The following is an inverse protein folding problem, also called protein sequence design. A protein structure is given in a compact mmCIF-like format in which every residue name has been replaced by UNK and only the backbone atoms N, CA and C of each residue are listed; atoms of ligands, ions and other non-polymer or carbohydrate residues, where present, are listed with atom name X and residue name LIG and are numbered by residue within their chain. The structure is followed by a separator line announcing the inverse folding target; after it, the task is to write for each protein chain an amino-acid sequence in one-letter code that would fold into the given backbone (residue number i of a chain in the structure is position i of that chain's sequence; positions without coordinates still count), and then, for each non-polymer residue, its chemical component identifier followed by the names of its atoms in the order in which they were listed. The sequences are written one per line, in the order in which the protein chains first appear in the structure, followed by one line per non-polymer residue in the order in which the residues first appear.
data_IF_003413509239
#
_entry.id   IF_003413509239
#
_cell.length_a   1.000
_cell.length_b   1.000
_cell.length_c   1.000
_cell.angle_alpha   90.00
_cell.angle_beta   90.00
_cell.angle_gamma   90.00
#
_symmetry.space_group_name_H-M   'P 1'
#
loop_
_entity.id
_entity.type
_entity.pdbx_description
1 polymer ?
#
# COMPACT_ATOMS: atom_id res chain seq x y z
N UNK A 1 10.53 25.46 -8.88
CA UNK A 1 9.57 25.48 -8.30
C UNK A 1 8.65 24.71 -9.02
N UNK A 2 7.98 24.65 -10.20
CA UNK A 2 7.32 24.49 -10.85
C UNK A 2 7.31 22.67 -11.21
N UNK A 3 8.69 22.02 -11.10
CA UNK A 3 9.05 20.62 -10.97
C UNK A 3 8.77 19.67 -9.33
N UNK A 4 8.76 20.62 -8.27
CA UNK A 4 8.23 20.11 -7.50
C UNK A 4 6.89 20.09 -6.41
N UNK A 5 6.16 21.92 -7.67
CA UNK A 5 4.43 21.17 -7.27
C UNK A 5 4.05 20.20 -8.59
N UNK A 6 4.82 19.94 -9.79
CA UNK A 6 4.46 18.56 -10.58
C UNK A 6 4.32 17.23 -9.21
N UNK A 7 5.41 16.85 -8.97
CA UNK A 7 5.68 16.10 -7.79
C UNK A 7 4.48 15.79 -7.01
N UNK A 8 4.22 17.53 -6.05
CA UNK A 8 3.00 17.36 -5.01
C UNK A 8 1.61 17.06 -5.93
N UNK A 9 1.30 17.45 -6.83
CA UNK A 9 -0.06 17.44 -7.78
C UNK A 9 0.40 16.18 -8.10
N UNK A 10 1.49 15.05 -8.74
CA UNK A 10 1.75 13.80 -8.33
C UNK A 10 0.52 12.46 -7.20
N UNK A 11 1.19 12.93 -6.37
CA UNK A 11 1.23 12.37 -5.76
C UNK A 11 -0.21 12.94 -4.52
N UNK A 12 -1.10 13.19 -4.88
CA UNK A 12 -2.17 14.72 -4.68
C UNK A 12 -3.38 13.01 -6.00
N UNK A 13 -2.51 12.55 -6.79
CA UNK A 13 -3.45 11.61 -7.59
C UNK A 13 -3.06 9.97 -7.33
N UNK A 14 -2.64 9.60 -6.27
CA UNK A 14 -2.65 8.10 -5.36
C UNK A 14 -3.14 8.19 -4.13
N UNK A 15 -3.67 7.42 -3.88
CA UNK A 15 -3.86 7.52 -2.89
C UNK A 15 -3.68 7.80 -1.20
N UNK A 16 -4.24 8.18 -0.34
CA UNK A 16 -5.66 8.17 0.00
C UNK A 16 -6.37 8.95 -1.31
N UNK A 17 -6.20 9.53 -1.72
CA UNK A 17 -6.35 11.04 -2.64
C UNK A 17 -7.20 10.63 -3.25
N UNK A 18 -8.55 11.04 -3.89
CA UNK A 18 -9.37 10.71 -4.74
C UNK A 18 -9.08 11.01 -6.37
N UNK A 19 -8.09 11.41 -6.35
CA UNK A 19 -8.03 12.19 -7.69
C UNK A 19 -6.88 11.02 -8.89
N UNK A 20 -6.67 9.91 -8.76
CA UNK A 20 -6.32 8.90 -9.47
C UNK A 20 -6.99 9.31 -10.93
N UNK A 21 -7.53 9.57 -11.52
CA UNK A 21 -8.36 9.73 -13.19
C UNK A 21 -7.33 11.07 -13.75
N UNK A 22 -6.89 12.31 -12.70
CA UNK A 22 -5.79 13.16 -12.78
C UNK A 22 -4.38 12.84 -13.66
N UNK A 23 -3.73 11.94 -12.93
CA UNK A 23 -2.83 11.53 -12.71
C UNK A 23 -1.48 11.88 -14.66
N UNK A 24 -2.54 11.11 -15.56
CA UNK A 24 -2.05 11.25 -16.54
C UNK A 24 -1.30 12.95 -16.59
N UNK A 25 -1.80 13.72 -16.31
CA UNK A 25 -1.66 15.41 -16.49
C UNK A 25 -0.01 15.83 -15.79
N UNK A 26 0.22 15.46 -14.52
CA UNK A 26 1.23 16.12 -13.94
C UNK A 26 2.13 15.12 -14.89
N UNK A 27 2.55 13.70 -14.90
CA UNK A 27 3.04 12.82 -15.45
C UNK A 27 3.20 12.59 -16.50
N UNK A 28 2.71 13.45 -17.84
CA UNK A 28 2.86 13.93 -18.86
C UNK A 28 3.73 15.48 -19.11
N UNK A 29 3.83 16.06 -17.80
CA UNK A 29 4.41 17.20 -17.81
C UNK A 29 6.32 17.13 -16.95
N UNK A 30 6.11 15.94 -16.26
CA UNK A 30 7.09 15.12 -15.73
C UNK A 30 7.86 14.56 -16.71
N UNK A 31 7.17 14.14 -17.96
CA UNK A 31 7.68 12.92 -19.05
C UNK A 31 8.70 13.65 -19.93
N UNK A 32 8.00 14.94 -20.28
CA UNK A 32 8.78 16.08 -20.85
C UNK A 32 9.96 16.42 -20.20
N UNK A 33 10.16 16.56 -18.84
CA UNK A 33 11.64 17.00 -18.26
C UNK A 33 12.72 15.63 -18.50
N UNK A 34 13.83 16.40 -18.55
CA UNK A 34 14.77 15.26 -18.42
C UNK A 34 15.76 15.87 -17.53
N UNK A 35 16.54 14.65 -17.39
CA UNK A 35 17.81 15.01 -16.45
C UNK A 35 17.76 14.53 -14.77
N UNK A 36 18.87 14.89 -14.19
CA UNK A 36 19.31 14.45 -13.13
C UNK A 36 18.28 15.47 -11.83
N UNK A 37 18.09 16.82 -12.14
CA UNK A 37 17.58 17.73 -11.24
C UNK A 37 16.27 17.86 -11.27
N UNK A 38 15.63 17.59 -12.43
CA UNK A 38 13.72 17.23 -12.88
C UNK A 38 13.74 16.01 -11.81
N UNK A 39 14.00 15.17 -12.04
CA UNK A 39 13.55 13.51 -10.81
C UNK A 39 13.90 14.23 -9.68
N UNK A 40 14.97 14.61 -9.57
CA UNK A 40 15.39 14.91 -7.84
C UNK A 40 14.11 15.96 -7.39
N UNK A 41 14.00 16.51 -8.02
CA UNK A 41 13.01 17.81 -7.31
C UNK A 41 11.22 17.88 -7.91
N UNK A 42 11.04 16.59 -8.47
CA UNK A 42 9.62 16.06 -8.79
C UNK A 42 9.93 15.03 -7.66
N UNK A 43 11.37 14.18 -7.36
CA UNK A 43 10.76 13.02 -6.46
C UNK A 43 10.51 13.42 -5.48
N UNK A 44 11.00 14.93 -4.66
CA UNK A 44 11.25 15.85 -3.30
C UNK A 44 9.29 16.27 -3.23
N UNK A 45 8.70 16.63 -4.01
CA UNK A 45 7.97 17.09 -4.20
C UNK A 45 6.42 15.94 -3.90
N UNK A 46 6.71 14.70 -4.62
CA UNK A 46 6.11 13.58 -4.63
C UNK A 46 6.36 13.02 -3.60
N UNK A 47 7.14 12.95 -2.94
CA UNK A 47 8.06 11.71 -1.74
C UNK A 47 7.40 12.44 -0.76
N UNK A 48 7.96 13.64 -0.13
CA UNK A 48 7.46 14.44 0.62
C UNK A 48 5.63 14.62 1.27
N UNK A 49 5.07 14.49 -0.16
CA UNK A 49 3.72 14.69 0.44
C UNK A 49 2.82 13.00 0.61
N UNK A 50 3.15 12.00 0.04
CA UNK A 50 2.81 10.89 -0.47
C UNK A 50 3.51 10.08 1.15
N UNK A 51 4.90 10.69 1.51
CA UNK A 51 4.95 9.86 2.89
C UNK A 51 4.38 10.39 3.88
N UNK A 52 4.08 11.84 4.09
CA UNK A 52 3.93 12.48 4.95
C UNK A 52 3.07 11.78 6.15
N UNK A 53 2.17 10.96 6.21
CA UNK A 53 1.56 10.29 7.42
C UNK A 53 2.93 9.23 8.19
N UNK A 54 4.11 8.88 7.29
CA UNK A 54 5.16 8.08 7.56
C UNK A 54 5.59 8.72 9.35
N UNK A 55 6.23 10.19 9.66
CA UNK A 55 6.34 11.01 10.54
C UNK A 55 5.65 10.75 11.94
N UNK A 56 4.50 10.45 11.53
CA UNK A 56 3.49 10.07 13.12
C UNK A 56 3.67 8.63 13.24
N UNK A 57 3.53 7.77 11.80
CA UNK A 57 3.74 6.43 12.52
C UNK A 57 4.87 5.92 13.02
N UNK A 58 5.97 6.94 12.91
CA UNK A 58 7.41 6.28 13.64
C UNK A 58 7.65 6.84 14.81
N UNK A 59 6.96 8.24 15.03
CA UNK A 59 6.79 8.58 16.69
C UNK A 59 6.15 7.42 17.57
N UNK A 60 4.76 6.88 16.59
CA UNK A 60 4.27 6.09 17.95
C UNK A 60 4.95 4.82 17.27
N UNK A 61 5.95 4.68 16.80
CA UNK A 61 6.73 2.76 16.81
C UNK A 61 7.59 2.93 17.70
N UNK A 62 8.16 4.53 17.90
CA UNK A 62 9.20 4.09 18.86
C UNK A 62 9.12 4.98 19.89
N UNK A 63 7.90 5.60 20.11
CA UNK A 63 7.19 6.22 21.65
C UNK A 63 8.45 7.31 21.43
N UNK A 64 9.22 8.33 20.50
CA UNK A 64 9.83 9.70 20.75
C UNK A 64 9.49 10.18 19.74
N UNK A 65 9.62 11.60 20.05
CA UNK A 65 9.62 12.35 18.66
C UNK A 65 10.77 12.27 17.45
N UNK A 66 12.08 11.93 18.43
CA UNK A 66 13.30 11.42 17.28
C UNK A 66 12.79 10.33 16.36
N UNK A 67 11.77 9.50 16.64
CA UNK A 67 11.49 8.95 15.77
C UNK A 67 11.25 9.15 14.00
N UNK A 68 10.25 10.54 14.35
CA UNK A 68 10.45 11.00 12.85
C UNK A 68 11.29 11.49 11.96
N UNK A 69 12.79 11.10 12.59
CA UNK A 69 14.36 11.88 12.15
C UNK A 69 14.65 10.67 11.03
N UNK A 70 14.40 9.39 10.52
CA UNK A 70 14.49 8.60 9.22
C UNK A 70 13.59 9.19 8.06
N UNK A 71 12.25 10.11 8.37
CA UNK A 71 11.51 10.44 7.20
C UNK A 71 12.12 11.29 6.20
N UNK A 72 12.93 11.84 6.73
CA UNK A 72 13.74 13.03 5.57
C UNK A 72 15.01 12.48 4.38
N UNK A 73 15.69 11.35 5.55
CA UNK A 73 16.57 10.40 4.71
C UNK A 73 15.98 9.23 3.32
N UNK A 74 14.84 8.87 4.05
CA UNK A 74 13.80 8.02 3.43
C UNK A 74 13.06 8.95 1.84
N UNK A 75 13.21 10.03 2.04
CA UNK A 75 12.62 10.90 0.80
C UNK A 75 13.36 11.37 0.35
N UNK A 76 14.44 11.97 0.86
CA UNK A 76 15.72 11.65 -0.33
C UNK A 76 16.24 10.56 -1.01
N UNK A 77 16.28 9.32 -0.18
CA UNK A 77 16.27 8.16 -1.39
C UNK A 77 15.79 8.05 -2.36
N UNK A 78 14.60 8.00 -2.15
CA UNK A 78 13.54 7.48 -3.39
C UNK A 78 13.53 8.70 -4.15
N UNK A 79 13.55 10.20 -3.83
CA UNK A 79 14.10 11.59 -4.92
C UNK A 79 14.94 10.99 -5.99
N UNK A 80 16.09 10.51 -4.89
CA UNK A 80 17.25 10.43 -5.79
C UNK A 80 17.43 8.80 -6.88
N UNK A 81 16.23 8.10 -6.47
CA UNK A 81 16.55 7.10 -7.07
C UNK A 81 15.24 7.50 -8.84
N UNK A 82 14.29 8.20 -8.26
CA UNK A 82 13.80 9.11 -9.66
C UNK A 82 15.19 10.12 -10.28
N UNK A 83 15.77 10.81 -9.66
CA UNK A 83 17.18 11.55 -10.24
C UNK A 83 17.71 10.99 -11.09
N UNK A 84 18.29 9.18 -10.94
CA UNK A 84 19.09 8.50 -11.46
C UNK A 84 18.21 8.37 -12.78
N UNK A 85 16.83 7.66 -12.95
CA UNK A 85 16.06 7.54 -13.59
C UNK A 85 16.04 8.62 -14.93
N UNK A 86 15.75 9.71 -14.40
CA UNK A 86 15.45 11.21 -14.93
C UNK A 86 16.89 11.28 -16.15
N UNK A 87 18.16 11.08 -15.15
CA UNK A 87 19.52 11.64 -15.29
C UNK A 87 19.60 10.60 -16.33
N UNK A 88 19.53 8.77 -16.36
CA UNK A 88 20.00 8.51 -17.60
C UNK A 88 19.00 8.40 -18.49
N UNK A 89 18.15 8.78 -18.27
CA UNK A 89 16.97 8.75 -19.63
C UNK A 89 16.91 9.99 -20.30
N UNK A 90 17.65 11.09 -19.82
CA UNK A 90 17.68 12.12 -20.26
C UNK A 90 16.47 13.01 -21.13
N UNK A 91 16.83 12.71 -22.53
CA UNK A 91 15.70 12.87 -23.62
C UNK A 91 15.09 11.80 -24.52
N UNK A 92 14.97 10.89 -23.41
CA UNK A 92 14.02 9.49 -23.87
C UNK A 92 12.67 9.23 -22.96
N UNK A 93 11.87 9.94 -23.26
CA UNK A 93 10.48 10.01 -22.33
C UNK A 93 10.13 8.51 -22.26
N UNK A 94 10.39 7.94 -23.36
CA UNK A 94 9.98 6.19 -23.65
C UNK A 94 10.47 5.45 -22.86
N UNK A 95 12.24 5.45 -22.71
CA UNK A 95 12.70 4.90 -21.90
C UNK A 95 12.96 5.54 -20.69
N UNK A 96 12.38 6.71 -20.11
CA UNK A 96 12.11 7.27 -18.63
C UNK A 96 10.51 6.32 -18.42
N UNK A 97 9.67 6.02 -19.04
CA UNK A 97 8.64 5.37 -18.87
C UNK A 97 9.42 3.69 -18.49
N UNK A 98 9.93 3.10 -19.38
CA UNK A 98 10.33 1.50 -18.78
C UNK A 98 11.12 1.93 -17.30
N UNK A 99 12.75 3.01 -17.28
CA UNK A 99 12.98 3.15 -16.02
C UNK A 99 12.16 3.42 -14.72
N UNK A 100 11.76 3.66 -15.19
CA UNK A 100 10.34 3.59 -14.18
C UNK A 100 9.38 2.68 -13.41
N UNK A 101 8.79 2.18 -14.13
CA UNK A 101 8.33 0.56 -14.16
C UNK A 101 9.20 -0.21 -13.71
N UNK A 102 10.32 -0.69 -14.06
CA UNK A 102 11.92 -0.73 -13.55
C UNK A 102 12.17 -0.59 -11.95
N UNK A 103 12.15 0.90 -11.69
CA UNK A 103 12.54 1.36 -10.66
C UNK A 103 11.17 1.01 -9.75
N UNK A 104 10.20 0.84 -10.20
CA UNK A 104 8.85 0.34 -9.15
C UNK A 104 9.20 -1.26 -8.75
N UNK A 105 9.46 -1.92 -10.06
CA UNK A 105 9.87 -3.21 -9.81
C UNK A 105 10.84 -3.67 -8.19
N UNK A 106 12.38 -3.15 -8.69
CA UNK A 106 13.12 -3.32 -8.31
C UNK A 106 13.30 -2.55 -6.55
N UNK A 107 12.49 -1.70 -5.88
CA UNK A 107 12.20 -1.20 -5.03
C UNK A 107 10.91 -2.19 -4.15
N UNK A 108 10.33 -3.20 -4.60
CA UNK A 108 9.56 -3.94 -4.51
C UNK A 108 10.31 -5.56 -3.67
N UNK A 109 11.62 -5.78 -4.56
CA UNK A 109 12.67 -6.76 -4.01
C UNK A 109 13.72 -6.67 -2.41
N UNK A 110 13.72 -7.56 -1.46
CA UNK A 110 14.87 -8.26 -1.02
C UNK A 110 14.22 -7.17 0.69
N UNK A 111 14.73 -7.56 1.27
CA UNK A 111 14.83 -7.20 2.59
C UNK A 111 14.28 -6.01 3.00
N UNK A 112 15.06 -4.56 2.44
CA UNK A 112 14.55 -3.32 2.59
C UNK A 112 13.12 -2.79 1.16
N UNK A 113 12.49 -3.79 1.10
CA UNK A 113 10.95 -3.90 0.00
C UNK A 113 10.45 -2.57 1.04
N UNK A 114 10.27 -1.42 -0.29
CA UNK A 114 9.62 -0.40 -0.19
C UNK A 114 8.62 0.19 -1.03
N UNK A 115 7.75 -0.93 -1.51
CA UNK A 115 6.55 -0.93 -2.28
C UNK A 115 5.88 0.42 -2.66
N UNK A 116 5.73 1.36 -2.07
CA UNK A 116 5.10 2.15 -1.70
C UNK A 116 5.06 3.27 -3.12
N UNK A 117 3.96 4.17 -3.45
CA UNK A 117 3.67 5.00 -4.22
C UNK A 117 3.78 4.82 -5.89
N UNK A 118 3.22 3.30 -6.13
CA UNK A 118 3.85 3.07 -7.41
C UNK A 118 2.45 3.71 -8.24
N UNK A 119 2.66 4.38 -9.61
CA UNK A 119 1.92 4.72 -10.49
C UNK A 119 0.19 3.78 -10.78
N UNK A 120 0.44 2.56 -10.56
CA UNK A 120 -0.76 1.86 -11.02
C UNK A 120 -1.63 1.92 -9.60
N UNK A 121 -1.25 2.30 -8.68
CA UNK A 121 -1.81 2.65 -7.79
C UNK A 121 -3.63 3.59 -7.78
N UNK A 122 -3.10 4.92 -8.61
CA UNK A 122 -4.28 5.52 -8.88
C UNK A 122 -5.26 4.96 -9.77
N UNK A 123 -5.09 3.88 -10.20
CA UNK A 123 -6.39 2.82 -10.86
C UNK A 123 -6.92 2.19 -9.74
N UNK A 124 -6.37 2.44 -8.38
CA UNK A 124 -7.38 1.43 -7.36
C UNK A 124 -9.00 1.54 -7.11
N UNK A 125 -9.17 2.39 -7.29
CA UNK A 125 -10.82 2.54 -7.29
C UNK A 125 -11.56 2.69 -8.56
N UNK A 126 -10.56 2.71 -9.64
CA UNK A 126 -11.33 2.89 -11.04
C UNK A 126 -11.23 1.15 -11.56
N UNK A 127 -12.92 0.92 -12.25
CA UNK A 127 -12.76 -0.96 -12.73
C UNK A 127 -11.52 -1.40 -13.53
N UNK A 128 -10.80 -0.22 -13.93
CA UNK A 128 -9.94 -0.71 -14.88
C UNK A 128 -8.35 -1.15 -14.06
N UNK A 129 -8.72 -1.11 -12.92
CA UNK A 129 -7.39 -2.25 -11.89
C UNK A 129 -8.02 -3.26 -12.33
N UNK A 130 -8.96 -4.41 -12.81
CA UNK A 130 -9.23 -5.52 -13.12
C UNK A 130 -7.81 -6.15 -14.11
N UNK A 131 -7.50 -4.42 -14.49
CA UNK A 131 -6.42 -5.45 -15.29
C UNK A 131 -4.83 -6.04 -14.79
N UNK A 132 -5.03 -5.68 -13.41
CA UNK A 132 -4.09 -6.18 -12.63
C UNK A 132 -3.66 -7.61 -12.34
N UNK A 133 -5.19 -8.51 -12.85
CA UNK A 133 -4.99 -9.88 -13.02
C UNK A 133 -3.96 -10.53 -14.02
N UNK A 134 -3.47 -9.86 -14.99
CA UNK A 134 -2.93 -10.05 -16.00
C UNK A 134 -1.25 -9.69 -15.93
N UNK A 135 -1.04 -8.73 -15.12
CA UNK A 135 0.15 -8.32 -15.14
C UNK A 135 0.67 -7.57 -13.41
N UNK A 136 -0.01 -7.86 -12.90
CA UNK A 136 -0.50 -6.58 -11.06
C UNK A 136 -0.66 -5.43 -11.59
N UNK A 137 0.21 -4.76 -10.56
CA UNK A 137 0.58 -3.26 -10.18
C UNK A 137 1.38 -2.73 -11.04
N UNK A 138 2.33 -3.21 -11.83
CA UNK A 138 3.29 -2.85 -12.43
C UNK A 138 2.86 -2.77 -14.25
N UNK A 139 1.70 -3.74 -14.45
CA UNK A 139 1.17 -3.32 -15.61
C UNK A 139 0.32 -2.10 -15.91
N UNK A 140 -0.25 -2.12 -14.53
CA UNK A 140 -1.15 -0.96 -14.42
C UNK A 140 -0.30 0.71 -14.20
N UNK A 141 0.96 0.80 -13.69
CA UNK A 141 1.39 1.84 -13.83
C UNK A 141 2.40 1.65 -15.25
N UNK A 142 3.26 0.86 -15.79
CA UNK A 142 2.67 1.10 -17.58
C UNK A 142 1.82 1.44 -18.03
N UNK A 143 0.37 1.04 -17.92
CA UNK A 143 -0.58 1.86 -18.98
C UNK A 143 -0.59 3.67 -18.20
N UNK A 144 -0.63 3.68 -16.63
CA UNK A 144 -0.84 5.12 -16.58
C UNK A 144 0.72 5.51 -17.18
N UNK A 145 2.13 5.37 -17.60
CA UNK A 145 3.17 6.15 -17.62
C UNK A 145 2.86 6.39 -19.10
N UNK A 146 2.27 5.24 -19.88
CA UNK A 146 2.28 5.19 -21.23
C UNK A 146 0.90 6.02 -21.77
N UNK A 147 -0.17 6.31 -20.94
CA UNK A 147 -1.00 7.39 -21.35
C UNK A 147 -0.12 8.98 -20.81
N UNK A 148 0.30 8.63 -19.86
CA UNK A 148 0.60 9.69 -19.73
C UNK A 148 1.95 10.77 -21.06
N UNK A 149 2.54 9.51 -21.55
CA UNK A 149 3.65 9.60 -22.64
C UNK A 149 2.71 10.42 -23.45
N UNK A 150 1.66 9.30 -24.31
CA UNK A 150 0.75 9.82 -25.38
C UNK A 150 0.66 11.04 -25.27
N UNK A 151 0.18 11.83 -23.90
CA UNK A 151 -0.87 12.78 -23.54
C UNK A 151 0.16 14.00 -23.63
N UNK A 152 1.56 13.34 -23.57
CA UNK A 152 2.63 14.48 -23.48
C UNK A 152 3.27 14.69 -24.94
N UNK A 153 3.22 13.41 -25.90
CA UNK A 153 2.69 13.76 -27.56
C UNK A 153 2.06 14.49 -28.13
N UNK A 154 1.09 15.21 -27.11
CA UNK A 154 0.02 15.89 -27.80
C UNK A 154 -1.15 14.98 -28.46
N UNK A 155 -1.40 13.42 -28.50
CA UNK A 155 -1.88 12.61 -28.84
C UNK A 155 -3.21 12.30 -27.55
N UNK A 156 -3.89 13.63 -28.00
CA UNK A 156 -5.33 13.60 -27.13
C UNK A 156 -6.20 12.05 -27.05
N UNK A 157 -6.35 11.68 -28.12
CA UNK A 157 -7.21 10.56 -28.39
C UNK A 157 -6.88 9.54 -27.25
N UNK A 158 -5.89 8.87 -26.51
CA UNK A 158 -5.77 8.45 -25.20
C UNK A 158 -6.60 8.91 -24.19
N UNK A 159 -7.23 10.26 -23.94
CA UNK A 159 -7.88 10.35 -23.49
C UNK A 159 -9.23 9.67 -22.74
N UNK A 160 -9.49 8.70 -24.72
CA UNK A 160 -11.07 8.01 -24.42
C UNK A 160 -10.41 6.61 -23.95
N UNK A 161 -9.63 5.80 -24.04
CA UNK A 161 -9.58 4.72 -23.13
C UNK A 161 -9.16 5.10 -21.82
N UNK A 162 -8.39 5.86 -21.45
CA UNK A 162 -8.16 6.77 -20.29
C UNK A 162 -9.48 6.71 -19.57
N UNK A 163 -10.17 7.45 -20.06
CA UNK A 163 -12.05 7.56 -19.89
C UNK A 163 -12.57 6.29 -19.38
N UNK A 164 -12.20 5.23 -20.31
CA UNK A 164 -12.49 3.86 -20.05
C UNK A 164 -12.87 2.95 -19.05
N UNK A 165 -11.37 3.18 -18.72
CA UNK A 165 -10.72 2.56 -17.45
C UNK A 165 -11.60 2.86 -16.18
N UNK A 166 -12.04 3.99 -16.36
CA UNK A 166 -13.17 4.50 -15.23
C UNK A 166 -14.03 4.31 -15.27
N UNK A 167 -14.92 3.90 -16.38
CA UNK A 167 -16.38 3.63 -16.66
C UNK A 167 -16.57 2.55 -17.10
N UNK A 168 -15.84 1.53 -16.98
CA UNK A 168 -15.92 0.09 -17.60
C UNK A 168 -16.92 -0.30 -16.34
N UNK A 169 -18.10 -0.93 -17.21
CA UNK A 169 -18.69 -2.11 -16.01
C UNK A 169 -17.93 -3.05 -15.70
N UNK A 170 -17.80 -3.24 -14.15
CA UNK A 170 -17.17 -4.50 -13.48
C UNK A 170 -18.28 -5.68 -13.37
N UNK A 171 -18.28 -6.80 -13.55
CA UNK A 171 -19.18 -7.84 -13.34
C UNK A 171 -19.80 -8.42 -11.76
N UNK A 172 -20.46 -7.91 -11.27
CA UNK A 172 -21.01 -8.51 -10.50
C UNK A 172 -21.03 -9.94 -9.99
N UNK A 173 -19.90 -9.81 -9.03
CA UNK A 173 -20.06 -11.11 -8.86
C UNK A 173 -20.70 -11.41 -7.29
N UNK A 174 -21.31 -12.39 -7.53
CA UNK A 174 -22.52 -12.63 -6.23
C UNK A 174 -21.64 -13.99 -5.74
N UNK A 175 -21.07 -13.07 -4.11
CA UNK A 175 -20.19 -13.99 -3.22
C UNK A 175 -20.72 -15.39 -2.69
N UNK A 176 -20.41 -16.32 -3.08
CA UNK A 176 -20.92 -17.59 -2.76
C UNK A 176 -21.11 -17.90 -0.94
N UNK A 177 -19.89 -16.95 -0.52
CA UNK A 177 -19.99 -17.17 1.23
C UNK A 177 -19.46 -15.30 1.44
N UNK A 178 -19.85 -15.50 2.96
CA UNK A 178 -19.68 -14.26 3.66
C UNK A 178 -18.82 -14.46 4.87
N UNK A 179 -17.99 -13.13 5.35
CA UNK A 179 -16.62 -13.30 6.09
C UNK A 179 -16.83 -12.01 6.98
N UNK A 180 -16.81 -12.18 8.19
CA UNK A 180 -16.68 -11.49 9.31
C UNK A 180 -15.48 -10.96 9.62
N UNK A 181 -15.10 -9.68 9.06
CA UNK A 181 -13.78 -9.53 9.38
C UNK A 181 -13.85 -8.30 10.77
N UNK A 182 -13.04 -8.84 11.95
CA UNK A 182 -12.83 -8.33 12.95
C UNK A 182 -11.52 -7.17 13.23
N UNK A 183 -12.04 -5.75 13.41
CA UNK A 183 -10.63 -5.21 13.31
C UNK A 183 -10.60 -5.02 15.00
N UNK A 184 -9.25 -5.14 15.33
CA UNK A 184 -9.05 -4.98 16.90
C UNK A 184 -9.14 -3.51 17.55
N UNK A 185 -8.37 -2.75 16.18
CA UNK A 185 -7.69 -1.12 16.29
C UNK A 185 -6.89 -1.15 17.64
N UNK A 186 -5.87 -2.29 17.63
CA UNK A 186 -5.04 -2.05 19.24
C UNK A 186 -3.62 -1.83 18.58
N UNK A 187 -3.08 -0.96 19.00
CA UNK A 187 -1.46 -0.11 19.03
C UNK A 187 -0.74 -1.54 19.21
N UNK A 188 0.18 -1.72 17.99
CA UNK A 188 1.34 -3.10 18.07
C UNK A 188 1.99 -3.28 19.23
N UNK A 189 2.86 -1.87 19.67
CA UNK A 189 3.27 -1.46 20.58
C UNK A 189 2.94 -2.34 21.99
N UNK A 190 1.39 -2.39 22.09
CA UNK A 190 0.88 -2.31 24.11
C UNK A 190 0.72 -4.18 23.44
N UNK A 191 0.62 -4.61 21.96
CA UNK A 191 0.30 -5.44 21.77
C UNK A 191 1.97 -6.51 22.36
N UNK A 192 2.97 -6.14 22.03
CA UNK A 192 4.28 -6.22 22.48
C UNK A 192 4.45 -6.25 24.11
N UNK A 193 3.69 -5.01 24.46
CA UNK A 193 3.79 -4.76 26.00
C UNK A 193 3.11 -5.36 26.79
N UNK A 194 2.15 -6.65 26.67
CA UNK A 194 1.56 -7.55 27.48
C UNK A 194 0.00 -7.12 27.09
N UNK A 195 -0.32 -6.23 26.54
CA UNK A 195 -1.98 -5.82 25.98
C UNK A 195 -3.05 -7.09 26.09
N UNK A 196 -3.87 -7.54 26.73
CA UNK A 196 -4.88 -8.78 26.35
C UNK A 196 -5.56 -8.31 25.06
N UNK A 197 -4.42 -8.80 24.06
CA UNK A 197 -5.16 -8.64 22.81
C UNK A 197 -6.80 -9.46 22.23
N UNK A 198 -6.42 -10.74 23.13
CA UNK A 198 -7.54 -12.00 22.87
C UNK A 198 -8.52 -11.93 23.28
N UNK A 199 -8.90 -11.20 24.30
CA UNK A 199 -10.33 -10.79 25.39
C UNK A 199 -11.12 -10.10 24.21
N UNK A 200 -10.51 -8.54 23.64
CA UNK A 200 -10.99 -7.43 22.55
C UNK A 200 -11.64 -8.23 21.12
N UNK A 201 -10.42 -9.28 20.87
CA UNK A 201 -10.56 -10.28 20.00
C UNK A 201 -11.70 -10.73 19.64
N UNK A 202 -12.36 -11.51 20.84
CA UNK A 202 -13.21 -12.26 21.30
C UNK A 202 -14.35 -11.58 21.17
N UNK A 203 -14.71 -10.03 22.30
CA UNK A 203 -15.80 -9.53 22.15
C UNK A 203 -16.02 -8.99 20.96
N UNK A 204 -15.44 -8.28 20.08
CA UNK A 204 -15.46 -8.07 18.72
C UNK A 204 -16.56 -9.20 18.16
N UNK A 205 -15.60 -10.27 18.06
CA UNK A 205 -15.94 -11.39 17.38
C UNK A 205 -17.82 -11.73 17.61
N UNK A 206 -17.90 -11.97 19.23
CA UNK A 206 -19.39 -12.18 19.64
C UNK A 206 -20.07 -10.97 19.32
N UNK A 207 -19.55 -10.08 19.22
CA UNK A 207 -20.80 -8.87 18.63
C UNK A 207 -21.21 -8.47 17.33
N UNK A 208 -20.08 -9.01 16.70
CA UNK A 208 -19.68 -9.00 14.96
C UNK A 208 -21.15 -10.17 14.89
N UNK A 209 -20.70 -11.61 15.35
CA UNK A 209 -22.00 -12.53 15.19
C UNK A 209 -23.00 -12.71 15.37
N UNK A 210 -23.17 -11.50 16.82
CA UNK A 210 -24.85 -11.24 16.67
C UNK A 210 -25.49 -10.65 15.39
N UNK A 211 -24.39 -9.41 15.36
CA UNK A 211 -25.34 -9.05 13.92
C UNK A 211 -25.18 -9.31 12.54
N UNK A 212 -24.10 -10.05 12.08
CA UNK A 212 -24.02 -10.68 11.10
C UNK A 212 -24.41 -12.39 10.81
N UNK A 213 -25.28 -13.24 11.94
CA UNK A 213 -25.50 -14.74 12.02
C UNK A 213 -24.80 -15.34 11.07
N UNK A 214 -25.45 -14.64 9.63
CA UNK A 214 -24.98 -15.74 8.13
C UNK A 214 -23.85 -15.59 7.68
N UNK A 215 -22.60 -14.73 8.56
CA UNK A 215 -21.32 -15.49 8.48
C UNK A 215 -20.50 -16.75 8.22
N UNK A 216 -19.93 -17.28 7.24
CA UNK A 216 -19.52 -17.87 6.83
C UNK A 216 -18.34 -18.54 8.05
N UNK A 217 -17.18 -17.44 7.74
CA UNK A 217 -16.12 -17.99 8.49
C UNK A 217 -15.56 -16.49 9.11
N UNK A 218 -14.53 -16.36 9.91
CA UNK A 218 -14.46 -15.11 10.67
C UNK A 218 -13.13 -15.24 10.50
N UNK A 219 -12.53 -13.48 10.53
CA UNK A 219 -11.36 -13.19 9.89
C UNK A 219 -10.46 -12.36 10.84
N UNK A 220 -9.86 -12.66 11.68
CA UNK A 220 -8.54 -11.64 12.15
C UNK A 220 -7.78 -11.82 11.38
N UNK A 221 -6.66 -9.58 11.77
CA UNK A 221 -5.74 -9.36 11.18
C UNK A 221 -4.49 -10.24 11.58
N UNK A 222 -3.41 -9.91 10.75
CA UNK A 222 -1.80 -10.72 11.04
C UNK A 222 -1.71 -10.24 12.44
N UNK A 223 -1.29 -10.56 13.00
CA UNK A 223 -0.50 -10.52 14.26
C UNK A 223 -1.89 -9.99 15.45
N UNK A 224 -3.16 -10.75 15.12
CA UNK A 224 -3.64 -10.51 16.24
C UNK A 224 -3.85 -11.28 17.73
N UNK A 225 -3.08 -12.30 17.59
CA UNK A 225 -2.42 -12.93 18.41
C UNK A 225 -1.06 -12.95 18.37
N UNK A 226 -0.05 -12.32 19.85
CA UNK A 226 1.23 -12.10 19.45
C UNK A 226 1.81 -12.67 20.88
N UNK A 227 2.61 -13.44 20.52
CA UNK A 227 3.70 -14.76 21.37
C UNK A 227 2.98 -15.87 22.45
N UNK A 228 2.67 -16.19 21.16
CA UNK A 228 1.99 -17.65 21.68
C UNK A 228 3.03 -18.36 21.75
N UNK A 229 3.42 -19.17 22.58
CA UNK A 229 3.84 -20.22 22.84
C UNK A 229 3.85 -21.33 22.08
N UNK A 230 5.14 -21.74 21.44
CA UNK A 230 4.77 -23.17 20.73
C UNK A 230 4.74 -24.24 21.01
N UNK A 231 3.19 -25.34 20.79
CA UNK A 231 2.86 -26.01 21.72
C UNK A 231 1.81 -26.02 22.10
N UNK A 232 1.41 -24.09 22.84
CA UNK A 232 0.25 -24.06 23.18
C UNK A 232 -0.80 -23.51 22.56
N UNK A 233 -1.73 -24.35 22.82
CA UNK A 233 -3.65 -24.13 21.93
C UNK A 233 -3.81 -22.86 22.60
N UNK A 234 -3.75 -21.99 21.60
CA UNK A 234 -5.01 -20.92 22.32
C UNK A 234 -6.34 -21.16 22.45
N UNK A 235 -6.87 -20.75 23.66
CA UNK A 235 -7.82 -20.82 24.30
C UNK A 235 -8.90 -21.53 23.17
N UNK A 236 -8.76 -23.03 23.11
CA UNK A 236 -9.60 -23.45 21.70
C UNK A 236 -10.96 -23.38 22.40
N UNK A 237 -11.33 -23.47 23.79
CA UNK A 237 -12.93 -24.02 24.48
C UNK A 237 -13.55 -22.40 24.28
N UNK A 238 -13.13 -21.75 24.70
CA UNK A 238 -13.46 -19.95 24.38
C UNK A 238 -14.00 -19.90 22.91
N UNK A 239 -12.89 -19.76 22.04
CA UNK A 239 -13.05 -19.98 20.39
C UNK A 239 -14.26 -20.71 19.82
N UNK A 240 -14.50 -22.19 20.25
CA UNK A 240 -15.32 -22.90 19.94
C UNK A 240 -16.68 -22.52 19.94
N UNK A 241 -16.39 -22.05 21.28
CA UNK A 241 -18.09 -21.68 21.85
C UNK A 241 -18.34 -20.28 21.42
N UNK A 242 -17.83 -19.64 20.91
CA UNK A 242 -18.21 -18.23 20.51
C UNK A 242 -18.24 -18.50 18.64
N UNK A 243 -17.30 -19.16 18.01
CA UNK A 243 -17.31 -19.24 16.55
C UNK A 243 -18.66 -20.47 16.27
N UNK A 244 -19.01 -21.41 17.09
CA UNK A 244 -19.42 -22.89 16.53
C UNK A 244 -18.60 -23.38 15.72
N UNK A 245 -19.05 -23.91 14.75
CA UNK A 245 -18.53 -24.73 13.43
C UNK A 245 -18.08 -23.85 12.44
N UNK A 246 -18.09 -22.37 12.60
CA UNK A 246 -17.57 -21.69 11.88
C UNK A 246 -15.92 -21.23 11.52
N UNK A 247 -14.99 -21.79 10.91
CA UNK A 247 -13.39 -21.64 10.24
C UNK A 247 -13.35 -19.86 10.74
N UNK A 248 -11.59 -20.08 11.72
CA UNK A 248 -11.34 -18.66 11.84
C UNK A 248 -9.95 -18.65 10.87
N UNK A 249 -9.74 -17.72 10.27
CA UNK A 249 -8.36 -16.88 9.56
C UNK A 249 -7.71 -16.23 10.55
N UNK A 250 -6.35 -16.58 10.97
CA UNK A 250 -6.43 -15.00 11.93
C UNK A 250 -4.52 -15.87 11.68
N UNK A 251 -3.85 -14.39 11.69
CA UNK A 251 -2.11 -14.42 11.67
C UNK A 251 -1.92 -14.43 13.60
N UNK A 252 -0.78 -15.53 14.05
CA UNK A 252 -0.61 -15.95 15.33
C UNK A 252 1.20 -15.58 15.00
N UNK A 253 1.74 -14.73 15.76
CA UNK A 253 3.03 -14.89 16.29
C UNK A 253 3.42 -15.78 16.98
N UNK A 254 4.16 -17.08 16.72
CA UNK A 254 4.98 -17.87 17.56
C UNK A 254 6.48 -17.26 18.01
N UNK A 255 6.32 -17.80 19.58
CA UNK A 255 7.38 -16.97 19.98
C UNK A 255 8.61 -18.93 20.71
N UNK A 256 9.68 -19.08 19.52
CA UNK A 256 10.44 -20.12 19.83
C UNK A 256 10.81 -20.12 21.17
N UNK A 257 10.66 -18.85 22.00
CA UNK A 257 11.66 -19.03 23.51
C UNK A 257 10.80 -18.99 24.68
N UNK A 258 9.87 -20.31 24.26
CA UNK A 258 9.57 -21.11 25.75
C UNK A 258 10.02 -22.01 25.92
N UNK A 259 10.78 -22.47 25.38
CA UNK A 259 11.74 -24.04 25.19
C UNK A 259 12.89 -23.41 26.19
N UNK A 260 13.29 -22.16 25.91
CA UNK A 260 14.96 -22.04 26.22
C UNK A 260 15.04 -20.95 27.37
N UNK A 261 13.65 -20.59 28.15
CA UNK A 261 13.16 -19.17 28.44
C UNK A 261 14.37 -18.24 28.83
N UNK A 262 15.21 -17.47 27.19
CA UNK A 262 15.01 -16.32 26.91
C UNK A 262 14.14 -16.26 25.43
N UNK A 263 13.87 -14.64 26.07
CA UNK A 263 13.21 -13.87 25.27
C UNK A 263 14.13 -13.39 23.84
N UNK A 264 13.66 -13.60 22.95
CA UNK A 264 14.63 -12.76 21.79
C UNK A 264 13.94 -11.42 21.90
#
# INVERSE_FOLDING_TARGET
MRLVFAGLALALSLPPFPFGFLIPIPLAYLLRQGGFRAGLLAGIGFWLLHLIWLPQSFVLLFGTPLGAVPFIPLVLIKALMWAVVFGLTKNRPLSRVGGLVVLEYLTSLGTLAFPWGFFGYALVEAPGRMLASFGGVYLLSLIVLLAALLLSSKKYWVLVPWALLWVWPIPKVIPDHTALIVQGSINPLRKVLGENAEERYFGLTKEGLRQAPQADLVVWPESALFQVPAGVEVNGEGLKTILSDRPLVTGVGISEAAEQGRYA
#
